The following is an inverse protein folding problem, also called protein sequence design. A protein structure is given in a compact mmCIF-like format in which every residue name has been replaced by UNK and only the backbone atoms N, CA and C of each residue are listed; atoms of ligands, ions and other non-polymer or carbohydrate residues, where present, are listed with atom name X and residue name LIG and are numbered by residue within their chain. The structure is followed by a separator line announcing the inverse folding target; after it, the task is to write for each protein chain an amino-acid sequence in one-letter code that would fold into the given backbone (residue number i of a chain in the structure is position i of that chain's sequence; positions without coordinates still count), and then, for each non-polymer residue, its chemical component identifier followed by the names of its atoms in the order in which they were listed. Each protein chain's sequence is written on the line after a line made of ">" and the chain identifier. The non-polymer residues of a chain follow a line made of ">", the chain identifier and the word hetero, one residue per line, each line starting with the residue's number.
data_IF_750895315705
#
_entry.id   IF_750895315705
#
_cell.length_a   1.000
_cell.length_b   1.000
_cell.length_c   1.000
_cell.angle_alpha   90.00
_cell.angle_beta   90.00
_cell.angle_gamma   90.00
#
_symmetry.space_group_name_H-M   'P 1'
#
loop_
_entity.id
_entity.type
_entity.pdbx_description
1 polymer ?
#
# COMPACT_ATOMS: atom_id res chain seq x y z
N UNK A 1 3.32 10.00 -12.10
CA UNK A 1 2.24 9.44 -11.95
C UNK A 1 1.85 9.44 -10.15
N UNK A 2 2.71 8.59 -9.65
CA UNK A 2 2.72 8.56 -8.20
C UNK A 2 3.01 9.25 -7.11
N UNK A 3 3.92 10.08 -7.53
CA UNK A 3 4.58 10.91 -6.55
C UNK A 3 3.42 12.19 -6.48
N UNK A 4 2.92 12.56 -7.76
CA UNK A 4 1.23 13.48 -7.92
C UNK A 4 0.54 12.80 -7.00
N UNK A 5 0.68 11.77 -7.33
CA UNK A 5 -1.03 11.18 -5.94
C UNK A 5 -0.50 11.16 -4.37
N UNK A 6 0.11 11.32 -3.97
CA UNK A 6 0.62 11.64 -2.54
C UNK A 6 1.10 12.92 -2.58
N UNK A 7 1.37 13.64 -2.96
CA UNK A 7 1.41 14.97 -3.15
C UNK A 7 -0.27 15.91 -3.00
N UNK A 8 -1.14 15.20 -3.84
CA UNK A 8 -2.54 15.47 -3.93
C UNK A 8 -3.16 15.47 -2.62
N UNK A 9 -2.80 14.07 -2.01
CA UNK A 9 -3.33 13.41 -0.76
C UNK A 9 -2.62 14.14 0.31
N UNK A 10 -1.53 14.48 0.34
CA UNK A 10 -0.79 15.59 0.97
C UNK A 10 -1.64 16.60 1.28
N UNK A 11 -1.84 17.51 -0.17
CA UNK A 11 -2.56 18.68 0.13
C UNK A 11 -4.30 17.98 0.43
N UNK A 12 -4.39 17.39 0.32
CA UNK A 12 -5.90 17.41 1.02
C UNK A 12 -5.57 17.63 2.70
N UNK A 13 -5.01 16.54 3.23
CA UNK A 13 -4.96 16.60 4.55
C UNK A 13 -4.42 17.92 5.27
N UNK A 14 -3.63 18.69 4.18
CA UNK A 14 -3.19 20.31 4.91
C UNK A 14 -4.06 21.16 4.36
N UNK A 15 -4.99 21.16 4.15
CA UNK A 15 -6.40 22.26 3.96
C UNK A 15 -5.78 23.19 2.53
N UNK A 16 -5.21 22.08 1.51
CA UNK A 16 -4.86 22.68 0.54
C UNK A 16 -5.54 23.03 -1.05
N UNK A 17 -6.80 22.22 -0.86
CA UNK A 17 -7.47 21.65 -2.17
C UNK A 17 -8.98 22.52 -1.98
N UNK A 18 -9.10 23.00 -0.75
CA UNK A 18 -10.50 23.03 -0.50
C UNK A 18 -11.41 24.54 -1.28
N UNK A 19 -10.60 25.21 -1.85
CA UNK A 19 -11.02 26.16 -2.51
C UNK A 19 -11.67 26.34 -4.32
N UNK A 20 -10.75 25.22 -4.67
CA UNK A 20 -11.32 24.77 -6.02
C UNK A 20 -10.22 23.31 -6.74
N UNK A 21 -11.17 23.14 -7.59
CA UNK A 21 -10.36 21.52 -8.67
C UNK A 21 -9.54 22.05 -9.21
N UNK A 22 -9.54 22.95 -9.05
CA UNK A 22 -7.92 23.76 -10.56
C UNK A 22 -6.59 23.59 -9.36
N UNK A 23 -5.97 22.82 -8.99
CA UNK A 23 -4.49 23.01 -8.18
C UNK A 23 -3.64 22.70 -8.85
N UNK A 24 -2.76 22.94 -7.93
CA UNK A 24 -1.06 22.79 -8.59
C UNK A 24 -0.72 21.19 -8.37
N UNK A 25 -1.62 20.84 -7.49
CA UNK A 25 -1.56 19.17 -6.70
C UNK A 25 -2.00 18.10 -7.90
N UNK A 26 -3.25 18.53 -8.14
CA UNK A 26 -4.09 18.12 -8.96
C UNK A 26 -3.51 17.87 -10.40
N UNK A 27 -2.90 19.24 -11.01
CA UNK A 27 -2.27 19.22 -12.14
C UNK A 27 -1.20 18.26 -12.47
N UNK A 28 -0.34 17.93 -11.39
CA UNK A 28 0.98 17.41 -11.50
C UNK A 28 0.40 16.16 -11.36
N UNK A 29 -0.66 15.59 -10.29
CA UNK A 29 -1.42 13.86 -10.78
C UNK A 29 -1.97 13.42 -11.72
N UNK A 30 -2.90 14.53 -11.99
CA UNK A 30 -3.28 14.33 -13.50
C UNK A 30 -2.27 14.17 -14.68
N UNK A 31 -1.30 15.25 -14.95
CA UNK A 31 -0.19 14.71 -15.26
C UNK A 31 0.84 13.33 -15.83
N UNK A 32 0.65 13.07 -14.35
CA UNK A 32 1.70 11.91 -14.64
C UNK A 32 0.03 10.64 -14.81
N UNK A 33 -0.78 11.04 -14.55
CA UNK A 33 -1.76 10.31 -15.28
C UNK A 33 -1.90 9.63 -17.02
N UNK A 34 -2.02 11.18 -17.62
CA UNK A 34 -1.69 11.54 -18.99
C UNK A 34 -0.41 11.02 -19.20
N UNK A 35 0.84 11.11 -18.88
CA UNK A 35 1.66 10.55 -19.29
C UNK A 35 1.56 8.69 -19.41
N UNK A 36 0.90 8.50 -18.81
CA UNK A 36 1.10 6.70 -18.07
C UNK A 36 0.25 6.57 -19.03
N UNK A 37 -1.06 6.90 -19.15
CA UNK A 37 -2.51 6.75 -20.83
C UNK A 37 -1.45 7.09 -21.74
N UNK A 38 -0.69 8.13 -22.22
CA UNK A 38 -0.26 8.04 -23.74
C UNK A 38 0.49 6.96 -23.95
N UNK A 39 1.80 6.38 -23.10
CA UNK A 39 2.30 5.65 -22.97
C UNK A 39 1.74 4.28 -23.62
N UNK A 40 0.53 3.55 -22.68
CA UNK A 40 -0.34 2.23 -22.77
C UNK A 40 -0.74 2.71 -24.19
N UNK A 41 -1.30 3.70 -24.21
CA UNK A 41 -2.33 3.69 -25.11
C UNK A 41 -1.17 4.49 -26.57
N UNK A 42 -0.26 4.53 -26.96
CA UNK A 42 0.94 4.78 -28.14
C UNK A 42 1.22 3.40 -28.39
N UNK A 43 1.15 2.34 -27.32
CA UNK A 43 2.21 1.10 -27.39
C UNK A 43 0.97 0.10 -28.22
N UNK A 44 -0.11 0.17 -27.49
CA UNK A 44 -1.30 -0.22 -27.93
C UNK A 44 -1.78 -0.17 -29.37
N UNK A 45 -1.76 1.45 -29.53
CA UNK A 45 -1.75 1.84 -31.36
C UNK A 45 -0.62 1.58 -32.40
N UNK A 46 0.58 1.75 -31.65
CA UNK A 46 2.04 1.44 -32.73
C UNK A 46 1.90 -0.27 -32.75
N UNK A 47 1.40 -1.36 -31.68
CA UNK A 47 1.19 -2.62 -32.05
C UNK A 47 -0.07 -2.99 -33.62
N UNK A 48 -1.36 -2.09 -33.09
CA UNK A 48 -2.00 -1.80 -34.07
C UNK A 48 -1.77 -1.76 -35.43
N UNK A 49 -0.78 -0.57 -35.81
CA UNK A 49 -0.55 -0.21 -37.18
C UNK A 49 0.25 -1.15 -37.17
N UNK A 50 0.84 -1.94 -36.43
CA UNK A 50 2.02 -3.41 -37.25
C UNK A 50 1.13 -4.57 -37.70
N UNK A 51 -0.23 -4.72 -37.53
CA UNK A 51 -0.89 -5.43 -37.92
C UNK A 51 -1.52 -6.03 -37.05
N UNK A 52 -1.93 -6.08 -35.87
CA UNK A 52 -2.14 -6.91 -34.72
C UNK A 52 -3.26 -6.51 -34.49
N UNK A 53 -4.22 -7.44 -34.49
CA UNK A 53 -5.57 -7.04 -34.10
C UNK A 53 -5.71 -6.58 -32.61
N UNK A 54 -6.94 -5.62 -32.40
CA UNK A 54 -6.44 -5.24 -30.98
C UNK A 54 -6.61 -5.86 -29.85
N UNK A 55 -7.06 -7.03 -29.62
CA UNK A 55 -6.88 -8.44 -28.94
C UNK A 55 -5.54 -8.82 -28.72
N UNK A 56 -4.79 -9.06 -29.42
CA UNK A 56 -3.25 -9.53 -29.63
C UNK A 56 -2.47 -8.08 -29.58
N UNK A 57 -2.69 -6.69 -29.46
CA UNK A 57 -2.03 -5.76 -29.11
C UNK A 57 -2.01 -5.54 -27.67
N UNK A 58 -2.51 -6.01 -26.83
CA UNK A 58 -3.10 -5.86 -25.70
C UNK A 58 -1.61 -6.56 -24.94
N UNK A 59 -0.56 -6.28 -24.01
CA UNK A 59 0.17 -6.92 -23.82
C UNK A 59 -0.08 -7.78 -22.41
N UNK A 60 0.59 -8.92 -22.55
CA UNK A 60 -0.41 -9.98 -21.54
C UNK A 60 -0.13 -9.48 -20.08
N UNK A 61 -1.13 -9.25 -19.84
CA UNK A 61 -1.03 -8.83 -17.98
C UNK A 61 -1.30 -7.33 -17.83
N UNK A 62 -1.46 -6.13 -19.24
CA UNK A 62 -1.70 -5.01 -18.99
C UNK A 62 -3.32 -4.88 -19.21
N UNK A 63 -4.31 -5.70 -19.87
CA UNK A 63 -5.80 -6.16 -19.91
C UNK A 63 -6.38 -4.86 -18.95
N UNK A 64 -6.40 -5.43 -17.53
CA UNK A 64 -6.99 -4.63 -16.84
C UNK A 64 -5.98 -3.16 -16.76
N UNK A 65 -4.94 -2.37 -16.98
CA UNK A 65 -4.66 -1.34 -17.28
C UNK A 65 -5.01 -0.77 -17.89
N UNK A 66 -5.39 -1.20 -19.23
CA UNK A 66 -5.96 -0.46 -20.71
C UNK A 66 -7.13 -0.66 -20.18
N UNK A 67 -8.40 -1.17 -19.73
CA UNK A 67 -9.27 -0.57 -18.97
C UNK A 67 -9.32 0.41 -17.71
N UNK A 68 -8.06 0.54 -16.89
CA UNK A 68 -8.09 1.21 -15.77
C UNK A 68 -7.90 2.60 -15.91
N UNK A 69 -7.38 3.12 -17.70
CA UNK A 69 -7.29 3.63 -18.21
C UNK A 69 -8.59 4.64 -18.25
N UNK A 70 -9.52 4.44 -18.88
CA UNK A 70 -10.44 4.82 -18.72
C UNK A 70 -11.34 4.93 -18.17
N UNK A 71 -11.11 3.85 -17.30
CA UNK A 71 -12.20 4.16 -15.35
C UNK A 71 -11.51 5.31 -14.40
N UNK A 72 -9.98 5.41 -14.95
CA UNK A 72 -9.73 6.67 -14.19
C UNK A 72 -10.09 7.95 -14.52
N UNK A 73 -9.85 8.32 -16.14
CA UNK A 73 -10.35 9.23 -16.61
C UNK A 73 -11.89 9.62 -16.85
N UNK A 74 -12.91 8.89 -16.37
CA UNK A 74 -14.20 8.81 -16.12
C UNK A 74 -14.25 9.29 -14.24
N UNK A 75 -13.40 8.68 -13.76
CA UNK A 75 -13.28 9.43 -12.44
C UNK A 75 -13.18 10.50 -12.18
N UNK A 76 -11.93 11.26 -12.85
CA UNK A 76 -11.29 12.27 -12.78
C UNK A 76 -12.49 13.54 -13.20
N UNK A 77 -13.17 13.26 -14.40
CA UNK A 77 -14.48 14.16 -14.35
C UNK A 77 -15.77 13.92 -13.65
N UNK A 78 -16.05 12.63 -13.02
CA UNK A 78 -16.92 12.59 -12.31
C UNK A 78 -16.55 13.03 -11.05
N UNK A 79 -15.75 13.34 -10.73
CA UNK A 79 -14.89 14.10 -9.20
C UNK A 79 -14.68 15.48 -9.67
N UNK A 80 -14.68 16.18 -10.57
CA UNK A 80 -15.17 17.67 -10.63
C UNK A 80 -16.40 17.27 -10.79
N UNK A 81 -17.03 16.79 -11.00
CA UNK A 81 -18.52 17.40 -11.12
C UNK A 81 -19.56 16.85 -9.69
N UNK A 82 -18.78 15.93 -8.91
CA UNK A 82 -19.04 15.68 -7.21
C UNK A 82 -18.59 17.15 -6.47
N UNK A 83 -17.73 17.46 -7.06
CA UNK A 83 -17.16 18.85 -5.94
C UNK A 83 -17.98 20.01 -6.52
N UNK A 84 -18.07 19.48 -7.71
CA UNK A 84 -19.54 20.70 -8.08
C UNK A 84 -20.74 20.53 -7.40
N UNK A 85 -20.97 19.58 -7.21
CA UNK A 85 -22.57 19.12 -6.79
C UNK A 85 -22.40 19.49 -4.92
N UNK A 86 -21.42 18.75 -4.45
CA UNK A 86 -21.68 18.92 -2.57
C UNK A 86 -20.50 19.24 -2.37
N UNK A 87 -19.01 19.91 -2.78
CA UNK A 87 -18.69 20.51 -2.10
C UNK A 87 -17.37 19.67 -1.95
N UNK A 88 -16.47 20.37 -1.34
CA UNK A 88 -15.08 19.21 -0.99
C UNK A 88 -15.33 19.09 0.53
N UNK A 89 -14.48 17.66 0.20
CA UNK A 89 -14.98 16.37 1.39
C UNK A 89 -14.02 16.60 2.38
N UNK A 90 -14.32 16.43 3.56
CA UNK A 90 -13.36 16.85 4.98
C UNK A 90 -13.31 15.90 5.67
N UNK A 91 -12.11 15.66 6.36
CA UNK A 91 -11.44 14.91 7.44
C UNK A 91 -11.62 13.59 6.41
N UNK A 92 -12.38 12.46 6.84
CA UNK A 92 -12.09 11.19 6.14
C UNK A 92 -12.61 10.96 4.77
N UNK A 93 -13.86 12.22 4.65
CA UNK A 93 -14.63 11.73 3.73
C UNK A 93 -13.52 11.54 1.96
N UNK A 94 -12.94 12.53 1.94
CA UNK A 94 -11.61 12.52 0.54
C UNK A 94 -11.33 10.97 -0.06
N UNK A 95 -11.54 10.08 1.34
CA UNK A 95 -10.96 8.70 1.42
C UNK A 95 -11.52 8.17 1.09
N UNK A 96 -13.23 7.73 1.21
CA UNK A 96 -14.27 7.20 0.85
C UNK A 96 -15.43 7.84 -0.45
N UNK A 97 -14.75 8.59 -0.42
CA UNK A 97 -16.16 9.64 -1.69
C UNK A 97 -16.47 8.82 -2.79
N UNK A 98 -17.24 8.45 -3.51
CA UNK A 98 -17.75 7.80 -4.69
C UNK A 98 -16.82 7.99 -5.92
N UNK A 99 -16.45 9.50 -6.24
CA UNK A 99 -15.43 9.54 -6.95
C UNK A 99 -14.05 9.70 -6.91
N UNK A 100 -13.39 9.54 -5.92
CA UNK A 100 -12.27 9.02 -5.52
C UNK A 100 -12.00 7.64 -5.49
N UNK A 101 -13.00 6.65 -4.61
CA UNK A 101 -13.03 5.50 -5.00
C UNK A 101 -13.05 5.19 -6.47
N UNK A 102 -13.54 5.59 -7.32
CA UNK A 102 -13.26 5.31 -8.68
C UNK A 102 -12.30 5.62 -8.98
N UNK A 103 -11.45 6.80 -9.22
CA UNK A 103 -10.13 7.08 -9.42
C UNK A 103 -9.00 5.85 -8.42
N UNK A 104 -9.05 5.49 -7.46
CA UNK A 104 -8.08 4.62 -6.93
C UNK A 104 -8.88 3.32 -7.43
N UNK A 105 -9.85 2.71 -7.95
CA UNK A 105 -9.82 1.55 -8.50
C UNK A 105 -9.09 1.51 -9.90
N UNK A 106 -9.45 2.88 -10.91
CA UNK A 106 -9.08 2.98 -12.15
C UNK A 106 -7.50 2.95 -12.00
N UNK A 107 -6.80 3.66 -10.98
CA UNK A 107 -5.33 3.79 -10.43
C UNK A 107 -4.55 2.25 -9.73
N UNK A 108 -5.74 1.88 -9.49
CA UNK A 108 -5.05 0.41 -8.84
C UNK A 108 -4.82 -1.17 -10.09
N UNK A 109 -5.95 -0.75 -10.88
CA UNK A 109 -6.11 -1.51 -12.50
C UNK A 109 -4.90 -1.31 -12.94
N UNK A 110 -4.31 -0.19 -13.03
CA UNK A 110 -3.24 0.87 -13.83
C UNK A 110 -2.05 -0.26 -13.50
N UNK A 111 -1.80 0.00 -12.14
CA UNK A 111 -0.91 -0.10 -11.17
C UNK A 111 -0.25 -1.44 -11.09
N UNK A 112 -1.17 -2.33 -10.99
CA UNK A 112 -0.90 -3.67 -10.87
C UNK A 112 -0.49 -4.42 -12.00
N UNK A 113 -0.49 -3.72 -13.32
CA UNK A 113 -0.03 -4.38 -14.45
C UNK A 113 0.96 -5.09 -14.26
N UNK A 114 2.35 -4.25 -13.81
CA UNK A 114 3.48 -5.29 -13.77
C UNK A 114 3.58 -6.49 -12.86
N UNK A 115 2.96 -6.65 -11.84
CA UNK A 115 2.59 -7.38 -10.69
C UNK A 115 2.15 -8.85 -11.72
N UNK A 116 1.10 -8.99 -12.99
CA UNK A 116 0.60 -10.16 -13.75
C UNK A 116 1.03 -9.90 -14.67
N UNK A 117 1.73 -9.16 -15.62
CA UNK A 117 2.95 -9.26 -16.38
C UNK A 117 3.64 -10.38 -16.55
N UNK A 118 4.52 -10.47 -15.03
CA UNK A 118 5.54 -10.99 -14.92
C UNK A 118 5.42 -12.49 -14.35
N UNK A 119 3.72 -12.98 -13.87
CA UNK A 119 3.07 -14.17 -14.15
C UNK A 119 3.10 -14.72 -15.35
N UNK A 120 2.52 -14.00 -16.43
CA UNK A 120 2.38 -14.57 -17.72
C UNK A 120 3.42 -14.61 -18.70
N UNK A 121 4.76 -13.65 -18.76
CA UNK A 121 6.30 -13.63 -19.35
C UNK A 121 6.94 -14.93 -19.03
N UNK A 122 6.20 -15.19 -17.60
CA UNK A 122 7.55 -16.31 -16.89
C UNK A 122 9.09 -15.18 -16.43
N UNK A 123 8.32 -14.01 -16.17
CA UNK A 123 9.43 -12.77 -15.64
C UNK A 123 10.06 -12.70 -13.91
N UNK A 124 9.45 -14.01 -13.94
CA UNK A 124 9.45 -14.64 -12.61
C UNK A 124 11.41 -14.97 -12.19
N UNK A 125 11.51 -15.44 -13.25
CA UNK A 125 13.04 -15.91 -13.65
C UNK A 125 13.90 -14.76 -13.84
N UNK A 126 14.24 -13.96 -13.07
CA UNK A 126 15.12 -12.82 -12.83
C UNK A 126 14.67 -11.46 -12.15
N UNK A 127 16.44 -10.40 -11.95
CA UNK A 127 16.13 -9.08 -11.07
C UNK A 127 14.92 -8.35 -11.97
N UNK A 128 14.91 -8.11 -13.01
CA UNK A 128 14.12 -7.56 -14.20
C UNK A 128 12.84 -7.95 -14.29
N UNK A 129 12.52 -9.23 -14.13
CA UNK A 129 11.24 -9.45 -13.92
C UNK A 129 10.63 -9.43 -12.59
N UNK A 130 11.28 -9.32 -11.52
CA UNK A 130 10.64 -9.61 -10.04
C UNK A 130 10.59 -8.17 -9.61
N UNK A 131 11.93 -7.20 -10.04
CA UNK A 131 11.93 -5.79 -9.65
C UNK A 131 10.43 -4.71 -9.62
N UNK A 132 10.19 -5.01 -10.94
CA UNK A 132 8.87 -4.02 -11.16
C UNK A 132 7.48 -4.72 -10.93
N UNK A 133 7.65 -6.30 -10.69
CA UNK A 133 6.60 -6.70 -10.37
C UNK A 133 6.23 -6.41 -8.52
N UNK A 134 7.09 -6.28 -7.52
CA UNK A 134 7.34 -5.82 -6.28
C UNK A 134 7.19 -4.44 -6.51
N UNK A 135 7.82 -3.81 -7.10
CA UNK A 135 7.15 -2.20 -7.01
C UNK A 135 5.91 -1.88 -7.14
N UNK A 136 5.52 -2.77 -8.21
CA UNK A 136 4.01 -2.68 -8.21
C UNK A 136 2.91 -3.05 -7.38
N UNK A 137 3.66 -4.22 -6.45
CA UNK A 137 2.73 -4.78 -5.28
C UNK A 137 3.17 -3.23 -4.04
N UNK A 138 4.02 -3.21 -4.49
CA UNK A 138 4.06 -1.83 -3.45
C UNK A 138 3.49 -0.69 -3.61
N UNK A 139 3.11 -0.28 -4.35
CA UNK A 139 2.43 0.88 -5.09
C UNK A 139 1.28 0.14 -4.98
N UNK A 140 0.37 -0.80 -5.42
CA UNK A 140 -0.62 -1.15 -5.36
C UNK A 140 -1.15 -1.32 -3.76
N UNK A 141 -0.01 -1.72 -2.97
CA UNK A 141 -0.31 -1.98 -1.35
C UNK A 141 -0.97 -0.40 -0.78
N UNK A 142 0.27 0.18 -1.37
CA UNK A 142 -0.05 2.00 -1.05
C UNK A 142 -0.87 2.66 -1.44
N UNK A 143 -1.85 2.00 -2.30
CA UNK A 143 -3.38 2.48 -2.62
C UNK A 143 -3.98 2.31 -1.21
N UNK A 144 -4.26 1.33 -1.19
CA UNK A 144 -5.07 0.73 -0.33
C UNK A 144 -4.39 1.07 0.87
N UNK A 145 -3.06 1.46 1.28
CA UNK A 145 -2.63 2.23 2.79
C UNK A 145 -3.56 3.50 3.44
N UNK A 146 -3.15 4.32 1.77
CA UNK A 146 -3.39 5.40 1.37
C UNK A 146 -5.28 5.23 1.72
N UNK A 147 -6.18 4.88 1.17
CA UNK A 147 -7.53 4.90 1.40
C UNK A 147 -7.85 4.62 2.68
N UNK A 148 -7.00 4.09 3.57
CA UNK A 148 -7.30 3.60 4.97
C UNK A 148 -6.08 4.21 5.80
N UNK A 149 -6.05 5.19 5.33
CA UNK A 149 -4.40 6.07 5.89
C UNK A 149 -4.93 6.70 7.55
N UNK A 150 -6.52 6.96 7.63
CA UNK A 150 -7.57 7.28 8.88
C UNK A 150 -7.55 6.59 10.14
N UNK A 151 -7.06 5.14 9.55
CA UNK A 151 -6.15 3.93 10.40
C UNK A 151 -5.15 3.23 10.40
N UNK A 152 -3.98 4.71 9.57
CA UNK A 152 -2.67 4.35 9.91
C UNK A 152 -1.98 4.89 10.36
N UNK A 153 -1.39 3.85 11.32
CA UNK A 153 0.00 4.31 12.85
C UNK A 153 0.59 5.16 12.35
N UNK A 154 1.47 5.21 10.77
CA UNK A 154 2.46 6.09 10.50
C UNK A 154 1.24 7.45 9.99
N UNK A 155 0.38 7.75 9.58
CA UNK A 155 -0.10 8.66 9.66
C UNK A 155 -0.62 9.14 10.86
N UNK A 156 -1.54 9.03 11.51
CA UNK A 156 -2.15 9.27 12.93
C UNK A 156 -1.74 8.40 13.57
N UNK A 157 -0.77 8.88 14.86
CA UNK A 157 -0.11 8.08 15.97
C UNK A 157 -1.04 8.39 17.43
N UNK A 158 -1.73 7.78 17.26
CA UNK A 158 -3.31 7.41 18.30
C UNK A 158 -2.60 7.03 19.99
N UNK A 159 -0.92 6.65 20.08
CA UNK A 159 0.00 6.45 21.15
C UNK A 159 0.66 7.63 22.01
N UNK A 160 0.50 8.64 20.85
CA UNK A 160 0.99 9.87 21.52
C UNK A 160 -0.11 10.91 22.48
N UNK A 161 -1.24 10.27 22.12
CA UNK A 161 -2.92 11.44 22.58
C UNK A 161 -3.26 11.49 24.04
N UNK A 162 -3.33 12.17 24.74
CA UNK A 162 -4.24 12.06 25.77
C UNK A 162 -5.30 11.94 26.23
N UNK A 163 -6.18 12.72 24.93
CA UNK A 163 -7.33 13.27 24.54
C UNK A 163 -8.53 12.66 24.36
N UNK A 164 -8.22 11.44 23.59
CA UNK A 164 -8.70 10.52 22.53
C UNK A 164 -9.65 9.54 22.98
N UNK A 165 -9.59 9.26 23.97
CA UNK A 165 -10.50 8.69 25.32
C UNK A 165 -10.17 7.02 25.05
N UNK A 166 -11.83 6.04 24.97
CA UNK A 166 -11.50 4.53 24.56
C UNK A 166 -11.57 4.29 23.21
N UNK A 167 -12.41 5.62 22.72
CA UNK A 167 -12.54 5.42 21.05
C UNK A 167 -11.19 5.81 20.54
N UNK A 168 -9.92 6.53 20.75
CA UNK A 168 -8.96 6.91 19.88
C UNK A 168 -8.23 5.26 20.45
N UNK A 169 -8.12 5.21 21.79
CA UNK A 169 -7.51 3.93 21.90
C UNK A 169 -7.85 3.06 21.01
N UNK A 170 -9.21 2.45 20.93
CA UNK A 170 -9.84 1.62 19.88
C UNK A 170 -9.20 1.92 18.27
N UNK A 171 -9.01 2.81 18.20
CA UNK A 171 -9.25 2.98 16.70
C UNK A 171 -7.07 2.78 16.29
N UNK A 172 -6.82 3.20 17.03
CA UNK A 172 -5.09 3.34 17.62
C UNK A 172 -4.84 1.75 17.28
N UNK A 173 -5.36 0.79 17.73
CA UNK A 173 -5.46 -0.50 17.66
C UNK A 173 -5.92 -1.42 16.52
N UNK A 174 -7.08 -0.62 16.38
CA UNK A 174 -7.45 -1.03 15.21
C UNK A 174 -7.39 -1.04 13.82
N UNK A 175 -6.06 0.20 13.91
CA UNK A 175 -5.08 0.76 12.80
C UNK A 175 -4.12 -0.36 13.00
N UNK A 176 -3.39 -0.96 14.64
CA UNK A 176 -2.16 -1.64 14.26
C UNK A 176 -2.43 -2.82 13.49
N UNK A 177 -3.90 -3.37 13.97
CA UNK A 177 -4.46 -4.61 13.65
C UNK A 177 -4.57 -4.39 12.02
N UNK A 178 -5.12 -3.35 11.27
CA UNK A 178 -5.14 -3.14 9.80
C UNK A 178 -4.35 -3.45 8.63
N UNK A 179 -3.11 -2.55 9.88
CA UNK A 179 -1.89 -2.05 8.73
C UNK A 179 -1.16 -3.35 8.65
N UNK A 180 -0.94 -3.99 10.19
CA UNK A 180 -0.44 -5.22 9.98
C UNK A 180 -0.83 -6.34 9.13
N UNK A 181 -2.28 -6.48 9.08
CA UNK A 181 -2.73 -7.39 7.84
C UNK A 181 -2.28 -6.81 6.48
N UNK A 182 -2.40 -5.67 5.85
CA UNK A 182 -2.41 -5.32 4.66
C UNK A 182 -0.98 -5.53 4.50
N UNK A 183 0.41 -4.99 5.51
CA UNK A 183 1.80 -5.17 5.51
C UNK A 183 2.08 -6.62 5.29
N UNK A 184 1.61 -7.52 6.32
CA UNK A 184 2.18 -8.89 6.15
C UNK A 184 1.18 -10.00 5.06
N UNK A 185 0.13 -9.18 4.66
CA UNK A 185 -0.60 -10.01 3.33
C UNK A 185 -0.23 -9.56 2.08
N UNK A 186 0.52 -8.28 2.14
CA UNK A 186 1.18 -8.63 0.48
C UNK A 186 2.68 -8.82 0.78
N UNK A 187 3.48 -9.25 1.90
CA UNK A 187 4.55 -9.83 2.16
C UNK A 187 4.17 -11.26 1.91
N UNK A 188 3.09 -11.65 2.67
CA UNK A 188 3.58 -13.49 2.33
C UNK A 188 2.99 -13.83 0.92
N UNK A 189 2.19 -12.88 0.16
CA UNK A 189 1.93 -12.86 -1.56
C UNK A 189 3.43 -12.73 -2.39
N UNK A 190 3.85 -11.57 -2.21
CA UNK A 190 5.06 -11.65 -2.47
C UNK A 190 5.82 -12.74 -2.13
N UNK A 191 6.35 -13.15 -1.11
CA UNK A 191 6.79 -14.58 -0.92
C UNK A 191 6.06 -15.93 -1.56
N UNK A 192 4.99 -15.81 -1.63
CA UNK A 192 4.25 -17.39 -2.52
C UNK A 192 4.57 -16.94 -3.78
N UNK A 193 4.74 -15.79 -4.46
CA UNK A 193 5.12 -15.17 -6.14
C UNK A 193 6.59 -15.40 -6.12
N UNK A 194 7.36 -15.53 -5.32
CA UNK A 194 8.42 -16.01 -5.28
C UNK A 194 9.28 -14.34 -6.29
N UNK A 195 8.79 -12.96 -5.67
CA UNK A 195 9.02 -11.87 -5.88
C UNK A 195 10.15 -11.09 -4.77
N UNK A 196 10.20 -11.85 -3.55
CA UNK A 196 10.90 -10.70 -2.98
C UNK A 196 12.91 -11.31 -3.26
N UNK A 197 13.18 -10.21 -3.65
CA UNK A 197 14.49 -9.89 -3.93
C UNK A 197 15.30 -10.02 -2.29
N UNK A 198 16.70 -10.52 -2.22
CA UNK A 198 17.27 -9.77 -1.21
C UNK A 198 16.84 -7.89 -0.72
N UNK A 199 16.51 -7.92 0.38
CA UNK A 199 15.89 -6.38 0.59
C UNK A 199 14.20 -6.29 0.52
N UNK A 200 13.77 -7.21 -0.28
CA UNK A 200 12.29 -6.92 -0.56
C UNK A 200 11.19 -6.69 0.13
N UNK A 201 11.93 -7.12 1.46
CA UNK A 201 10.65 -6.67 2.58
C UNK A 201 11.35 -5.09 3.36
N UNK A 202 12.26 -4.94 3.33
CA UNK A 202 12.98 -3.27 3.52
C UNK A 202 12.44 -2.20 2.31
N UNK A 203 12.04 -3.10 0.83
CA UNK A 203 11.84 -1.56 0.31
C UNK A 203 10.01 -1.95 0.00
N UNK A 204 9.07 -2.71 0.35
CA UNK A 204 7.94 -3.14 0.58
C UNK A 204 7.60 -1.69 1.30
N UNK A 205 8.26 -2.14 3.10
CA UNK A 205 8.00 -1.42 4.38
C UNK A 205 8.21 -0.21 4.06
N UNK A 206 9.71 0.24 3.69
CA UNK A 206 9.97 1.51 3.72
C UNK A 206 9.15 2.31 2.76
N UNK A 207 9.32 1.86 1.44
CA UNK A 207 8.69 2.78 0.76
C UNK A 207 6.98 3.00 1.03
N UNK A 208 6.63 1.93 1.51
CA UNK A 208 5.23 2.08 2.06
C UNK A 208 5.06 3.14 3.14
N UNK A 209 5.85 3.13 4.48
CA UNK A 209 5.86 3.98 5.30
C UNK A 209 6.42 5.31 4.71
N UNK A 210 7.37 5.42 4.19
CA UNK A 210 7.85 6.88 3.20
C UNK A 210 6.56 7.48 2.99
N UNK A 211 5.64 6.43 1.98
CA UNK A 211 5.00 7.70 1.27
C UNK A 211 3.34 7.75 2.50
N UNK A 212 3.59 7.41 3.48
CA UNK A 212 2.15 7.19 4.09
C UNK A 212 3.05 8.55 5.43
N UNK A 213 4.13 8.46 5.74
CA UNK A 213 4.77 9.81 6.40
C UNK A 213 4.60 10.78 5.92
N UNK A 214 4.17 11.01 4.91
CA UNK A 214 4.40 12.50 4.26
C UNK A 214 2.92 12.93 4.83
N UNK A 215 1.80 12.38 4.37
CA UNK A 215 0.35 12.09 4.77
C UNK A 215 0.52 13.58 5.91
N UNK A 216 0.69 13.22 7.16
CA UNK A 216 0.91 14.01 8.32
C UNK A 216 2.40 14.56 8.99
N UNK A 217 3.12 14.39 7.98
CA UNK A 217 4.96 14.49 8.54
C UNK A 217 5.64 13.72 9.84
N UNK A 218 5.21 12.55 9.95
CA UNK A 218 5.54 11.91 10.72
C UNK A 218 6.94 10.95 10.09
N UNK A 219 7.86 11.70 9.71
CA UNK A 219 9.05 11.55 8.88
C UNK A 219 9.84 10.60 9.98
N UNK A 220 9.71 11.08 11.09
CA UNK A 220 10.35 10.30 12.22
C UNK A 220 10.19 8.90 12.74
N UNK A 221 9.22 8.30 12.08
CA UNK A 221 8.86 7.11 12.57
C UNK A 221 9.28 5.67 11.13
N UNK A 222 9.92 6.49 10.02
CA UNK A 222 10.90 5.87 9.13
C UNK A 222 11.83 5.07 9.63
N UNK A 223 12.75 4.95 10.40
CA UNK A 223 13.52 3.86 10.87
C UNK A 223 12.62 2.77 12.06
N UNK A 224 11.60 3.15 11.81
CA UNK A 224 10.91 1.84 12.36
C UNK A 224 10.66 0.63 11.11
N UNK A 225 10.01 1.35 9.65
CA UNK A 225 9.50 0.47 9.21
C UNK A 225 10.99 0.06 8.30
N UNK A 226 11.84 0.79 8.28
CA UNK A 226 13.53 0.14 7.75
C UNK A 226 13.85 -0.68 8.36
N UNK A 227 13.85 -1.00 9.78
CA UNK A 227 14.82 -1.54 10.63
C UNK A 227 13.45 -2.81 10.68
N UNK A 228 12.26 -2.58 10.76
CA UNK A 228 11.41 -3.81 11.06
C UNK A 228 11.51 -4.63 9.49
N UNK A 229 11.80 -3.80 8.66
CA UNK A 229 11.88 -4.80 6.76
C UNK A 229 13.29 -5.58 6.94
N UNK A 230 14.51 -4.71 6.94
CA UNK A 230 15.27 -5.07 7.37
C UNK A 230 15.53 -6.70 8.20
N UNK A 231 15.09 -6.69 9.63
CA UNK A 231 14.28 -7.78 10.17
C UNK A 231 13.78 -8.88 9.30
N UNK A 232 12.76 -8.54 9.02
CA UNK A 232 11.65 -9.52 7.79
C UNK A 232 12.81 -9.71 6.83
N UNK A 233 13.84 -9.29 5.73
CA UNK A 233 14.65 -9.94 5.41
C UNK A 233 15.89 -10.76 6.04
N UNK A 234 16.24 -10.15 6.92
CA UNK A 234 16.80 -11.52 7.44
C UNK A 234 15.91 -12.62 8.49
N UNK A 235 14.94 -13.04 8.54
CA UNK A 235 13.90 -13.70 9.11
C UNK A 235 13.67 -14.46 7.53
N UNK A 236 13.70 -13.86 6.76
CA UNK A 236 13.69 -14.91 5.50
C UNK A 236 14.59 -15.73 5.05
N UNK A 237 15.83 -14.83 5.00
CA UNK A 237 17.67 -15.30 4.77
C UNK A 237 17.47 -16.63 5.88
N UNK A 238 17.22 -16.13 7.37
CA UNK A 238 17.41 -17.55 8.07
C UNK A 238 16.26 -19.02 8.03
N UNK A 239 14.63 -18.18 8.51
CA UNK A 239 13.97 -19.30 8.44
C UNK A 239 13.66 -19.85 7.11
N UNK A 240 13.84 -19.49 6.18
CA UNK A 240 13.33 -19.52 4.76
C UNK A 240 11.80 -20.23 4.75
N UNK A 241 11.14 -19.15 5.07
CA UNK A 241 9.80 -19.50 5.18
C UNK A 241 9.20 -20.13 3.36
N UNK A 242 8.46 -20.94 3.78
CA UNK A 242 7.60 -21.85 2.23
C UNK A 242 6.67 -22.46 2.66
N UNK A 243 5.94 -22.19 1.50
CA UNK A 243 4.38 -23.43 2.00
C UNK A 243 4.78 -24.99 2.21
N UNK A 244 5.64 -25.15 1.75
CA UNK A 244 6.52 -26.49 2.20
C UNK A 244 7.08 -26.51 3.84
N UNK A 245 6.96 -25.22 4.31
CA UNK A 245 8.00 -25.53 5.79
C UNK A 245 6.42 -24.81 6.29
N UNK A 246 5.56 -24.80 6.83
CA UNK A 246 4.58 -24.18 7.29
C UNK A 246 4.69 -23.31 8.64
N UNK A 247 5.53 -24.34 9.54
CA UNK A 247 5.82 -23.63 11.15
C UNK A 247 6.99 -22.78 10.83
N UNK A 248 8.24 -22.67 9.40
CA UNK A 248 8.43 -21.25 9.61
C UNK A 248 7.85 -20.73 8.80
N UNK A 249 7.46 -20.44 8.39
CA UNK A 249 5.83 -19.61 7.36
C UNK A 249 5.03 -18.75 8.89
N UNK A 250 4.88 -19.53 9.54
CA UNK A 250 3.67 -19.21 10.61
C UNK A 250 4.36 -18.43 11.65
N UNK A 251 6.15 -18.71 12.31
CA UNK A 251 6.90 -17.88 12.81
C UNK A 251 7.49 -16.75 12.19
N UNK A 252 7.51 -16.69 10.67
CA UNK A 252 7.74 -15.51 9.95
C UNK A 252 6.85 -14.57 10.06
N UNK A 253 5.11 -14.69 9.97
CA UNK A 253 4.01 -14.18 9.58
C UNK A 253 3.72 -13.31 10.85
N UNK A 254 3.89 -14.14 11.92
CA UNK A 254 3.89 -13.54 13.65
C UNK A 254 4.76 -12.75 13.59
N UNK A 255 6.06 -13.09 13.93
CA UNK A 255 6.89 -12.24 14.33
C UNK A 255 7.34 -10.57 13.48
N UNK A 256 7.01 -11.10 11.71
CA UNK A 256 7.72 -9.47 11.25
C UNK A 256 6.47 -8.07 11.77
N UNK A 257 5.16 -8.45 11.70
CA UNK A 257 4.37 -7.38 12.34
C UNK A 257 4.58 -7.13 13.67
N UNK A 258 4.82 -8.30 14.78
CA UNK A 258 5.19 -8.16 15.99
C UNK A 258 6.90 -7.49 16.23
N UNK A 259 7.38 -7.29 15.37
CA UNK A 259 8.22 -6.80 15.71
C UNK A 259 8.99 -5.44 14.91
N UNK A 260 7.68 -5.03 14.32
CA UNK A 260 7.28 -3.81 13.55
C UNK A 260 7.08 -2.72 14.67
N UNK A 261 5.47 -3.19 15.62
CA UNK A 261 4.82 -2.53 16.19
C UNK A 261 5.67 -2.69 17.31
N UNK A 262 6.25 -3.76 18.14
CA UNK A 262 7.44 -3.49 19.35
C UNK A 262 8.26 -2.23 18.98
N UNK A 263 9.07 -2.43 17.21
CA UNK A 263 10.07 -1.19 17.24
C UNK A 263 9.39 -0.30 17.20
N UNK A 264 8.02 0.02 16.69
CA UNK A 264 7.48 2.08 17.01
C UNK A 264 6.94 2.22 18.50
N UNK A 265 6.36 0.98 19.11
CA UNK A 265 5.98 1.65 20.51
C UNK A 265 7.79 1.54 21.60
N UNK A 266 8.73 0.62 21.33
CA UNK A 266 9.84 1.32 22.02
C UNK A 266 10.45 2.77 20.98
N UNK A 267 10.31 3.23 19.83
CA UNK A 267 10.58 4.03 19.41
C UNK A 267 10.11 5.78 20.05
N UNK A 268 8.64 5.60 20.12
CA UNK A 268 7.54 6.45 20.59
C UNK A 268 8.00 6.41 22.31
N UNK A 269 7.98 5.65 22.98
CA UNK A 269 8.60 5.21 24.33
C UNK A 269 10.25 5.90 24.93
N UNK A 270 10.96 5.55 24.06
CA UNK A 270 12.39 6.30 23.75
C UNK A 270 12.45 8.11 23.65
N UNK A 271 11.28 8.42 23.27
CA UNK A 271 11.61 9.94 23.00
C UNK A 271 10.15 10.34 23.81
N UNK A 272 9.81 9.34 24.35
CA UNK A 272 9.09 9.92 26.06
C UNK A 272 7.42 10.69 25.34
N UNK A 273 6.80 9.93 23.91
CA UNK A 273 5.93 10.12 23.37
C UNK A 273 4.53 8.78 23.67
N UNK A 274 4.88 7.70 23.79
CA UNK A 274 4.02 6.72 24.25
C UNK A 274 3.35 7.10 25.83
N UNK A 275 1.98 7.54 25.21
CA UNK A 275 0.97 7.97 26.48
C UNK A 275 0.03 6.53 26.77
N UNK A 276 0.06 5.39 25.67
CA UNK A 276 -0.65 4.17 26.28
C UNK A 276 0.05 3.33 27.35
N UNK A 277 -0.91 2.74 28.23
CA UNK A 277 -0.54 1.59 29.43
C UNK A 277 0.73 0.73 28.47
N UNK A 278 1.48 0.03 29.58
CA UNK A 278 1.79 -0.77 29.16
C UNK A 278 1.27 -2.46 28.37
N UNK A 279 -0.48 -2.13 29.43
CA UNK A 279 -0.99 -3.46 28.60
C UNK A 279 -1.36 -3.33 27.51
N UNK A 280 -1.89 -2.58 26.56
CA UNK A 280 -2.44 -1.41 25.67
C UNK A 280 -1.50 -1.93 24.39
N UNK A 281 -0.26 -0.68 24.88
CA UNK A 281 1.03 -1.19 23.54
C UNK A 281 1.61 -2.85 23.51
N UNK A 282 1.85 -3.28 24.13
CA UNK A 282 2.46 -4.92 24.27
C UNK A 282 1.49 -5.55 24.34
N UNK A 283 -0.23 -5.39 24.32
CA UNK A 283 -1.13 -6.38 23.69
C UNK A 283 -1.29 -6.15 22.28
N UNK A 284 -1.77 -4.64 22.01
CA UNK A 284 -1.76 -4.87 20.75
C UNK A 284 -0.45 -4.81 20.05
N UNK A 285 0.95 -5.16 20.04
CA UNK A 285 1.75 -6.13 19.62
C UNK A 285 1.87 -7.17 19.41
N UNK A 286 0.98 -8.10 20.37
CA UNK A 286 0.76 -9.41 20.38
C UNK A 286 -0.33 -9.54 19.21
N UNK A 287 -1.64 -8.78 19.43
CA UNK A 287 -2.44 -9.17 18.37
C UNK A 287 -1.93 -8.70 17.11
N UNK A 288 -1.38 -8.16 16.48
CA UNK A 288 -1.13 -7.79 15.50
C UNK A 288 0.57 -9.04 14.70
N UNK A 289 1.14 -9.41 15.63
CA UNK A 289 1.50 -11.08 15.42
C UNK A 289 0.34 -12.03 14.87
N UNK A 290 -0.75 -12.07 16.09
CA UNK A 290 -1.86 -13.04 15.97
C UNK A 290 -2.19 -12.97 14.73
N UNK A 291 -2.36 -11.21 14.13
CA UNK A 291 -3.15 -11.21 13.21
C UNK A 291 -2.43 -11.74 11.24
N UNK A 292 -0.75 -11.45 11.69
CA UNK A 292 -0.01 -12.21 11.13
C UNK A 292 0.04 -14.46 11.05
N UNK A 293 0.42 -14.56 12.12
CA UNK A 293 -0.25 -16.17 11.75
C UNK A 293 -1.64 -16.58 11.20
N UNK A 294 -2.84 -15.72 11.73
CA UNK A 294 -3.93 -15.85 10.92
C UNK A 294 -3.74 -15.56 9.23
N UNK A 295 -2.94 -14.85 8.75
CA UNK A 295 -3.18 -14.98 7.65
C UNK A 295 -1.80 -15.67 7.04
N UNK A 296 -1.33 -16.59 7.64
CA UNK A 296 -0.12 -17.55 6.84
C UNK A 296 -1.46 -18.62 7.06
N UNK A 297 -2.33 -18.97 7.70
CA UNK A 297 -3.39 -20.33 7.59
C UNK A 297 -4.24 -19.88 6.13
N UNK A 298 -4.43 -18.50 6.04
CA UNK A 298 -5.33 -18.43 4.69
C UNK A 298 -4.60 -18.67 3.48
N UNK A 299 -2.96 -18.41 3.67
CA UNK A 299 -1.73 -18.23 2.43
C UNK A 299 -1.73 -19.35 2.08
N UNK A 300 -1.21 -20.53 3.27
CA UNK A 300 -1.18 -22.01 3.04
C UNK A 300 -2.57 -22.99 3.20
N UNK A 301 -2.90 -23.62 2.55
CA UNK A 301 -3.78 -24.96 2.86
C UNK A 301 -3.84 -25.67 3.89
N UNK A 302 -3.77 -25.99 4.64
CA UNK A 302 -3.83 -27.00 6.01
C UNK A 302 -3.51 -28.66 4.87
N UNK A 303 -2.71 -29.30 5.23
CA UNK A 303 -2.60 -30.88 4.70
C UNK A 303 -3.84 -31.26 5.04
N UNK A 304 -4.72 -32.02 4.49
CA UNK A 304 -5.95 -32.67 4.84
C UNK A 304 -5.30 -34.05 5.35
N UNK A 305 -5.84 -33.95 6.41
CA UNK A 305 -5.23 -35.28 7.19
C UNK A 305 -6.62 -36.19 7.01
#
# INVERSE_FOLDING_TARGET
>A
MWAGCFWDGWAHNHHRVDNTFFTPWHAVFYSGFLAVALLLGGALALSMLRGRTWLDATPAGYELAILGVPLFAFGGVFDLIWHQMFGFEVGIEPLLSPSHLLLATGLAMIVSAPLRAARRNGAESGVLGRLPALLALVWTLSVITFLTQFTNPFVDVWARSLDDGILGHAMGVAGVLVQSALLVGATLFALRRGLLLPGGVTVLFTLNALLMTTQHETYALLPVALLAGALGDLLVFVLKPAVTRPLALRVFAFALPAALYLMYFLLLKAGGQLVWSTNLWTGATMLAGIVGLLLSYVAVPQPHD
#
